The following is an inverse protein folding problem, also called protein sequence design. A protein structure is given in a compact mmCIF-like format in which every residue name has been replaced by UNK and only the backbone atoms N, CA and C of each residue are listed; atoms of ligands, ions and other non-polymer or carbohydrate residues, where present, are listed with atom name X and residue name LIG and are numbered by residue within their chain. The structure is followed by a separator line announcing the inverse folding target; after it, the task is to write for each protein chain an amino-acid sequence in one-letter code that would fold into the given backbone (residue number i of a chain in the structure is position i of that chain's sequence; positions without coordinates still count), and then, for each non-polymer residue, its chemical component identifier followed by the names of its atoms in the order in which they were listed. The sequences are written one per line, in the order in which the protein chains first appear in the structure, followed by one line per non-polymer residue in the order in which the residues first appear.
data_IF_614482361470
#
_entry.id   IF_614482361470
#
_cell.length_a   1.000
_cell.length_b   1.000
_cell.length_c   1.000
_cell.angle_alpha   90.00
_cell.angle_beta   90.00
_cell.angle_gamma   90.00
#
_symmetry.space_group_name_H-M   'P 1'
#
loop_
_entity.id
_entity.type
_entity.pdbx_description
1 polymer ?
#
# COMPACT_ATOMS: atom_id res chain seq x y z
N UNK A 1 -49.61 -2.10 9.02
CA UNK A 1 -48.95 -1.35 8.76
C UNK A 1 -47.08 -2.21 8.26
N UNK A 2 -47.06 -2.63 7.26
CA UNK A 2 -46.04 -3.84 7.47
C UNK A 2 -44.62 -3.04 7.89
N UNK A 3 -43.75 -4.07 8.89
CA UNK A 3 -42.30 -3.50 8.76
C UNK A 3 -41.46 -3.15 7.43
N UNK A 4 -41.86 -3.14 6.70
CA UNK A 4 -40.88 -2.77 5.17
C UNK A 4 -41.51 -1.23 5.00
N UNK A 5 -42.27 -0.83 5.40
CA UNK A 5 -42.71 0.65 5.85
C UNK A 5 -41.97 1.53 6.59
N UNK A 6 -41.54 1.14 7.35
CA UNK A 6 -40.99 1.51 8.34
C UNK A 6 -38.67 1.71 8.27
N UNK A 7 -38.66 0.77 7.66
CA UNK A 7 -37.24 0.90 7.37
C UNK A 7 -36.52 1.81 5.94
N UNK A 8 -38.36 1.83 5.09
CA UNK A 8 -38.35 3.21 4.04
C UNK A 8 -37.91 4.39 5.05
N UNK A 9 -38.67 4.77 5.97
CA UNK A 9 -39.20 6.10 5.99
C UNK A 9 -37.72 6.11 7.05
N UNK A 10 -37.26 5.39 7.65
CA UNK A 10 -36.34 5.26 8.78
C UNK A 10 -34.69 5.94 7.64
N UNK A 11 -34.44 5.31 6.55
CA UNK A 11 -33.31 5.70 5.34
C UNK A 11 -34.10 7.35 5.05
N UNK A 12 -35.18 7.57 4.75
CA UNK A 12 -35.15 8.74 4.03
C UNK A 12 -34.88 10.10 5.71
N UNK A 13 -35.32 9.53 6.61
CA UNK A 13 -35.09 10.73 8.02
C UNK A 13 -33.57 11.21 8.77
N UNK A 14 -32.70 10.33 7.76
CA UNK A 14 -31.32 10.64 8.06
C UNK A 14 -30.93 12.10 7.65
N UNK A 15 -30.45 13.08 8.25
CA UNK A 15 -30.04 14.21 7.60
C UNK A 15 -28.70 14.49 6.82
N UNK A 16 -29.45 15.27 5.96
CA UNK A 16 -28.82 15.61 4.49
C UNK A 16 -26.83 15.50 4.98
N UNK A 17 -26.78 15.98 6.10
CA UNK A 17 -25.47 16.07 6.65
C UNK A 17 -24.63 14.96 6.88
N UNK A 18 -25.29 13.49 7.30
CA UNK A 18 -24.64 12.14 7.79
C UNK A 18 -24.70 11.61 6.17
N UNK A 19 -25.32 11.45 5.36
CA UNK A 19 -25.43 11.29 3.99
C UNK A 19 -24.41 11.90 3.07
N UNK A 20 -24.07 12.81 3.17
CA UNK A 20 -22.99 13.51 2.66
C UNK A 20 -21.18 13.38 3.11
N UNK A 21 -21.45 12.73 4.14
CA UNK A 21 -20.35 12.46 4.83
C UNK A 21 -20.30 11.11 4.27
N UNK A 22 -21.02 10.36 4.48
CA UNK A 22 -21.11 8.98 4.36
C UNK A 22 -20.55 8.83 2.92
N UNK A 23 -20.63 9.54 1.84
CA UNK A 23 -20.46 9.54 0.44
C UNK A 23 -19.00 10.01 0.11
N UNK A 24 -18.94 11.46 1.44
CA UNK A 24 -17.19 11.61 1.36
C UNK A 24 -16.16 10.78 1.50
N UNK A 25 -16.69 9.55 2.90
CA UNK A 25 -15.75 8.79 3.51
C UNK A 25 -15.61 7.75 2.48
N UNK A 26 -16.82 7.26 1.83
CA UNK A 26 -16.65 6.23 0.67
C UNK A 26 -15.77 6.87 -0.26
N UNK A 27 -15.75 7.83 -0.72
CA UNK A 27 -15.08 7.98 -2.05
C UNK A 27 -13.25 8.33 -1.82
N UNK A 28 -13.28 8.80 -0.42
CA UNK A 28 -11.90 8.72 0.13
C UNK A 28 -11.03 7.58 0.06
N UNK A 29 -11.68 6.70 0.82
CA UNK A 29 -11.63 5.16 1.01
C UNK A 29 -10.93 4.35 -0.32
N UNK A 30 -11.41 5.05 -0.93
CA UNK A 30 -11.46 4.59 -2.75
C UNK A 30 -10.13 5.05 -3.28
N UNK A 31 -9.80 6.13 -3.23
CA UNK A 31 -8.80 6.72 -3.32
C UNK A 31 -7.54 6.55 -2.42
N UNK A 32 -7.64 5.99 -1.26
CA UNK A 32 -6.90 5.69 -0.57
C UNK A 32 -5.94 4.33 -0.95
N UNK A 33 -7.10 3.39 -1.10
CA UNK A 33 -6.81 1.96 -1.54
C UNK A 33 -6.60 2.01 -2.82
N UNK A 34 -6.66 3.03 -3.94
CA UNK A 34 -5.71 3.16 -5.07
C UNK A 34 -4.43 3.56 -5.38
N UNK A 35 -4.44 4.52 -4.24
CA UNK A 35 -3.10 5.01 -4.03
C UNK A 35 -2.24 4.26 -3.43
N UNK A 36 -2.62 3.19 -2.13
CA UNK A 36 -1.54 2.06 -1.96
C UNK A 36 -1.73 0.99 -2.89
N UNK A 37 -2.33 0.27 -3.83
CA UNK A 37 -2.17 -0.17 -5.16
C UNK A 37 -1.28 0.28 -6.08
N UNK A 38 -1.06 1.62 -6.28
CA UNK A 38 0.05 2.38 -7.11
C UNK A 38 1.16 2.14 -6.22
N UNK A 39 1.08 1.97 -5.24
CA UNK A 39 2.45 1.50 -4.56
C UNK A 39 3.35 0.49 -4.61
N UNK A 40 2.17 -0.37 -4.01
CA UNK A 40 2.23 -1.84 -4.30
C UNK A 40 3.10 -2.10 -5.70
N UNK A 41 2.68 -1.34 -7.33
CA UNK A 41 3.11 -1.61 -8.27
C UNK A 41 4.14 -1.12 -8.45
N UNK A 42 4.00 0.13 -7.82
CA UNK A 42 5.53 0.82 -8.31
C UNK A 42 6.91 -0.13 -6.92
N UNK A 43 6.44 -0.36 -5.93
CA UNK A 43 7.57 -1.27 -5.26
C UNK A 43 8.13 -2.88 -6.53
N UNK A 44 6.94 -3.13 -7.01
CA UNK A 44 7.41 -4.56 -7.65
C UNK A 44 8.21 -4.04 -9.04
N UNK A 45 7.90 -2.75 -9.72
CA UNK A 45 8.81 -2.22 -10.76
C UNK A 45 9.85 -2.33 -10.41
N UNK A 46 10.63 -1.51 -9.05
CA UNK A 46 11.53 -1.33 -8.83
C UNK A 46 12.17 -2.53 -8.17
N UNK A 47 11.48 -3.94 -8.14
CA UNK A 47 12.30 -4.97 -7.35
C UNK A 47 12.76 -6.00 -8.50
N UNK A 48 11.23 -5.93 -9.66
CA UNK A 48 11.32 -6.62 -10.68
C UNK A 48 11.37 -5.71 -11.88
N UNK A 49 12.60 -5.81 -12.44
CA UNK A 49 12.31 -5.41 -14.10
C UNK A 49 11.44 -5.72 -15.47
N UNK A 50 11.42 -7.36 -14.98
CA UNK A 50 10.52 -8.08 -16.23
C UNK A 50 9.25 -7.82 -15.46
N UNK A 51 8.45 -6.92 -14.21
CA UNK A 51 7.26 -7.04 -13.96
C UNK A 51 6.77 -5.60 -14.91
N UNK A 52 6.02 -5.94 -16.19
CA UNK A 52 5.20 -5.44 -16.93
C UNK A 52 4.08 -5.44 -16.63
N UNK A 53 2.87 -4.95 -17.43
CA UNK A 53 1.13 -4.62 -17.13
C UNK A 53 0.93 -6.09 -18.27
N UNK A 54 1.65 -7.24 -18.83
CA UNK A 54 1.43 -8.17 -19.33
C UNK A 54 1.91 -9.10 -18.25
N UNK A 55 2.77 -8.77 -17.50
CA UNK A 55 2.88 -9.98 -16.54
C UNK A 55 1.59 -10.67 -15.65
N UNK A 56 1.30 -11.79 -15.51
CA UNK A 56 0.39 -12.43 -14.86
C UNK A 56 0.32 -11.80 -13.43
N UNK A 57 1.11 -11.24 -12.84
CA UNK A 57 1.24 -10.97 -11.46
C UNK A 57 0.32 -10.03 -11.40
N UNK A 58 0.28 -8.46 -12.38
CA UNK A 58 -0.52 -7.15 -12.62
C UNK A 58 -1.24 -7.64 -12.96
N UNK A 59 -1.88 -8.55 -13.85
CA UNK A 59 -3.32 -8.78 -14.61
C UNK A 59 -4.37 -9.41 -12.82
N UNK A 60 -3.22 -10.57 -12.28
CA UNK A 60 -4.13 -10.58 -11.02
C UNK A 60 -4.29 -9.95 -10.04
N UNK A 61 -3.44 -8.99 -9.88
CA UNK A 61 -3.27 -7.23 -8.76
C UNK A 61 -4.73 -6.52 -9.30
N UNK A 62 -4.28 -6.47 -10.19
CA UNK A 62 -5.29 -5.78 -11.01
C UNK A 62 -7.41 -6.54 -11.09
N UNK A 63 -7.25 -7.83 -11.31
CA UNK A 63 -8.67 -8.38 -11.11
C UNK A 63 -8.87 -8.56 -9.44
N UNK A 64 -8.01 -8.67 -8.42
CA UNK A 64 -8.06 -8.58 -6.78
C UNK A 64 -8.81 -7.25 -6.84
N UNK A 65 -8.06 -5.65 -7.13
CA UNK A 65 -8.41 -4.62 -6.92
C UNK A 65 -9.81 -4.06 -7.35
N UNK A 66 -10.14 -4.74 -8.26
CA UNK A 66 -12.00 -4.49 -8.64
C UNK A 66 -12.63 -5.71 -8.25
N UNK A 67 -12.09 -6.90 -7.96
CA UNK A 67 -12.98 -7.60 -7.59
C UNK A 67 -12.98 -7.37 -5.76
N UNK A 68 -12.29 -6.62 -5.12
CA UNK A 68 -12.43 -6.30 -3.82
C UNK A 68 -13.15 -4.36 -3.81
N UNK A 69 -12.96 -4.14 -4.73
CA UNK A 69 -14.06 -3.00 -4.77
C UNK A 69 -15.34 -3.00 -5.27
N UNK A 70 -15.65 -4.10 -5.96
CA UNK A 70 -17.25 -4.78 -5.74
C UNK A 70 -17.46 -5.17 -4.91
N UNK A 71 -16.69 -6.02 -4.16
CA UNK A 71 -17.43 -7.20 -2.95
C UNK A 71 -17.26 -5.90 -1.91
N UNK A 72 -16.72 -5.47 -1.31
CA UNK A 72 -16.64 -4.09 -0.37
C UNK A 72 -17.77 -3.11 -0.58
N UNK A 73 -18.26 -2.41 -1.60
CA UNK A 73 -19.24 -1.92 -1.75
C UNK A 73 -20.91 -2.56 -1.75
N UNK A 74 -20.32 -3.99 -1.68
CA UNK A 74 -21.94 -5.08 -1.27
C UNK A 74 -22.26 -5.85 -0.18
N UNK A 75 -20.94 -6.11 0.23
CA UNK A 75 -20.68 -7.03 1.47
C UNK A 75 -20.10 -6.91 2.71
N UNK A 76 -19.20 -5.50 2.84
CA UNK A 76 -18.25 -5.61 3.74
C UNK A 76 -19.02 -4.06 4.87
N UNK A 77 -18.68 -4.49 5.95
CA UNK A 77 -18.92 -3.89 7.72
C UNK A 77 -17.89 -2.65 7.37
N UNK A 78 -16.76 -3.28 7.01
CA UNK A 78 -15.23 -2.97 7.36
C UNK A 78 -14.71 -2.31 6.02
N UNK A 79 -14.95 -1.40 5.10
CA UNK A 79 -14.27 -0.48 4.13
C UNK A 79 -12.78 -0.36 4.46
N UNK A 80 -12.70 -0.38 5.54
CA UNK A 80 -11.15 0.25 5.42
C UNK A 80 -10.11 -1.42 5.58
N UNK A 81 -10.50 -2.30 5.87
CA UNK A 81 -9.72 -3.65 5.76
C UNK A 81 -8.71 -3.81 4.78
N UNK A 82 -9.35 -4.12 3.54
CA UNK A 82 -8.80 -3.71 2.04
C UNK A 82 -7.29 -2.55 2.10
N UNK A 83 -7.87 -1.66 2.54
CA UNK A 83 -7.11 -0.77 2.53
C UNK A 83 -6.01 -0.70 3.00
N UNK A 84 -6.10 -1.24 4.61
CA UNK A 84 -4.88 -1.38 5.53
C UNK A 84 -3.89 -2.69 4.98
N UNK A 85 -4.53 -3.51 4.26
CA UNK A 85 -3.84 -4.88 3.47
C UNK A 85 -2.88 -4.34 2.73
N UNK A 86 -3.87 -3.89 1.66
CA UNK A 86 -3.09 -3.05 0.49
C UNK A 86 -1.53 -2.01 1.62
N UNK A 87 -2.00 -1.22 2.28
CA UNK A 87 -1.05 -0.35 2.74
C UNK A 87 0.14 -1.61 3.91
N UNK A 88 -0.18 -2.42 4.10
CA UNK A 88 0.42 -3.44 4.78
C UNK A 88 1.42 -4.12 4.03
N UNK A 89 0.87 -4.32 3.07
CA UNK A 89 1.90 -4.97 1.79
C UNK A 89 2.37 -4.11 0.96
N UNK A 90 2.49 -3.14 1.03
CA UNK A 90 3.09 -1.81 0.54
C UNK A 90 4.13 -1.17 1.47
N UNK A 91 4.19 -1.39 2.88
CA UNK A 91 5.22 -0.94 3.28
C UNK A 91 6.13 -2.44 3.47
N UNK A 92 5.50 -3.58 3.78
CA UNK A 92 6.48 -4.82 3.42
C UNK A 92 7.18 -4.92 2.40
N UNK A 93 6.71 -4.56 1.63
CA UNK A 93 7.40 -4.64 -0.18
C UNK A 93 8.64 -3.28 0.15
N UNK A 94 8.24 -2.16 0.43
CA UNK A 94 9.17 -1.23 0.38
C UNK A 94 10.59 -1.39 1.44
N UNK A 95 10.48 -1.96 2.61
CA UNK A 95 11.25 -2.39 3.59
C UNK A 95 11.98 -3.60 3.50
N UNK A 96 11.57 -4.44 2.63
CA UNK A 96 12.52 -5.35 2.39
C UNK A 96 13.44 -5.10 1.11
N UNK A 97 13.06 -3.84 -0.01
CA UNK A 97 14.34 -3.25 -0.88
C UNK A 97 15.04 -2.54 -0.18
N UNK A 98 14.59 -1.96 0.84
CA UNK A 98 15.43 -0.87 1.90
C UNK A 98 16.47 -1.99 2.37
N UNK A 99 16.19 -3.16 2.75
CA UNK A 99 16.66 -3.97 3.26
C UNK A 99 17.78 -4.58 2.20
N UNK A 100 17.34 -5.05 1.29
CA UNK A 100 18.35 -5.99 0.70
C UNK A 100 19.46 -4.20 0.06
N UNK A 101 18.97 -3.02 -0.10
CA UNK A 101 20.25 -2.24 -0.18
C UNK A 101 20.96 -1.61 0.59
N UNK A 102 21.07 -1.80 1.89
CA UNK A 102 21.37 -2.04 3.57
C UNK A 102 22.50 -2.91 3.06
N UNK A 103 21.72 -4.57 2.96
CA UNK A 103 22.69 -5.57 3.03
C UNK A 103 23.47 -6.03 1.85
N UNK A 104 23.31 -5.27 0.73
CA UNK A 104 24.32 -4.95 -0.21
C UNK A 104 25.26 -3.75 0.34
N UNK A 105 25.17 -2.65 0.71
CA UNK A 105 26.05 -1.87 1.49
C UNK A 105 26.91 -2.37 2.52
N UNK A 106 26.46 -2.90 3.52
CA UNK A 106 26.94 -3.44 4.91
C UNK A 106 27.65 -4.88 4.66
N UNK A 107 27.23 -5.70 3.72
CA UNK A 107 27.44 -7.12 3.73
C UNK A 107 28.88 -7.14 3.71
N UNK A 108 29.73 -7.89 4.07
CA UNK A 108 31.18 -8.06 3.61
C UNK A 108 32.06 -8.75 5.06
N UNK A 109 32.71 -9.46 4.48
CA UNK A 109 33.36 -9.96 5.95
C UNK A 109 34.34 -8.83 6.16
N UNK A 110 36.09 -9.33 6.42
CA UNK A 110 37.11 -8.44 6.82
C UNK A 110 37.08 -6.84 5.16
N UNK A 111 37.15 -6.00 5.95
CA UNK A 111 37.40 -4.90 5.04
C UNK A 111 38.85 -4.34 5.57
N UNK A 112 39.51 -3.72 4.47
CA UNK A 112 40.35 -2.77 4.69
C UNK A 112 40.28 -1.48 5.61
N UNK A 113 40.93 -0.92 6.48
CA UNK A 113 40.81 0.35 7.29
C UNK A 113 40.38 1.59 6.54
N UNK A 114 41.23 1.64 5.46
CA UNK A 114 40.50 2.80 4.39
C UNK A 114 38.80 3.02 4.16
N UNK A 115 38.50 1.53 3.51
CA UNK A 115 37.39 1.40 2.89
C UNK A 115 36.08 0.88 4.32
N UNK A 116 36.30 0.79 5.44
CA UNK A 116 36.06 0.91 6.76
C UNK A 116 35.60 2.03 7.56
N UNK A 117 37.42 2.87 6.93
CA UNK A 117 36.50 4.04 7.48
C UNK A 117 35.71 5.22 6.70
N UNK A 118 35.52 5.00 5.27
CA UNK A 118 34.75 5.18 4.63
C UNK A 118 33.41 5.13 4.23
N UNK A 119 33.15 3.65 4.90
CA UNK A 119 31.87 3.79 4.92
C UNK A 119 30.99 4.20 6.46
N UNK A 120 31.84 4.37 7.52
CA UNK A 120 31.43 5.24 8.30
C UNK A 120 31.55 6.71 7.88
N UNK A 121 32.20 7.33 6.97
CA UNK A 121 31.94 8.20 6.54
C UNK A 121 33.54 9.00 7.60
N UNK A 122 34.41 8.46 7.76
CA UNK A 122 35.66 9.24 8.32
C UNK A 122 36.80 8.72 7.51
N UNK A 123 37.34 9.46 7.21
CA UNK A 123 39.17 9.59 6.77
C UNK A 123 40.25 9.42 7.24
N UNK A 124 41.07 8.53 6.38
CA UNK A 124 42.19 8.21 7.16
C UNK A 124 42.88 9.40 7.47
N UNK A 125 44.22 9.25 8.69
CA UNK A 125 45.03 10.83 8.50
C UNK A 125 46.10 10.69 7.37
N UNK A 126 46.48 11.79 6.83
CA UNK A 126 47.82 11.95 5.67
C UNK A 126 48.76 11.22 6.56
N UNK A 127 49.85 10.59 5.49
CA UNK A 127 50.79 10.30 6.36
C UNK A 127 51.98 11.35 6.47
N UNK A 128 52.15 11.76 7.85
CA UNK A 128 53.62 12.92 7.61
C UNK A 128 54.90 12.24 7.26
#
# INVERSE_FOLDING_TARGET
MSLGDQALRAAVETKPDTTIHLFIMATAVERSTFTAFRKIVSELRKADKNFTKNSPQYKYLVQQMRDHQVTQRVYSKAPQEAEHVANLYATYLSSTRRLNELEMRYKGGERSVEESANLVGLALPEKK
#
